data_IF_853858433188
#
_entry.id   IF_853858433188
#
_cell.length_a   1.000
_cell.length_b   1.000
_cell.length_c   1.000
_cell.angle_alpha   90.00
_cell.angle_beta   90.00
_cell.angle_gamma   90.00
#
_symmetry.space_group_name_H-M   'P 1'
#
loop_
_entity.id
_entity.type
_entity.pdbx_description
1 polymer ?
#
# COMPACT_ATOMS: atom_id res chain seq x y z
N UNK A 1 10.46 -31.64 69.78
CA UNK A 1 9.85 -30.01 69.64
C UNK A 1 10.07 -29.29 68.55
N UNK A 2 11.74 -29.55 67.91
CA UNK A 2 12.17 -29.07 66.51
C UNK A 2 11.57 -29.44 65.15
N UNK A 3 11.35 -30.91 64.98
CA UNK A 3 10.44 -31.40 64.52
C UNK A 3 8.95 -30.81 63.80
N UNK A 4 8.38 -30.53 64.96
CA UNK A 4 7.24 -30.38 65.07
C UNK A 4 6.94 -28.69 64.71
N UNK A 5 7.68 -28.00 65.15
CA UNK A 5 7.67 -26.14 64.67
C UNK A 5 8.24 -26.25 63.26
N UNK A 6 8.91 -27.46 62.46
CA UNK A 6 9.10 -27.00 61.20
C UNK A 6 8.01 -27.71 60.18
N UNK A 7 7.34 -28.45 60.91
CA UNK A 7 6.09 -29.30 60.35
C UNK A 7 5.16 -28.10 60.54
N UNK A 8 4.87 -27.62 61.17
CA UNK A 8 3.99 -26.33 61.44
C UNK A 8 4.30 -25.11 60.56
N UNK A 9 5.58 -25.31 60.30
CA UNK A 9 6.39 -24.41 59.46
C UNK A 9 5.74 -24.29 57.81
N UNK A 10 5.58 -25.84 57.44
CA UNK A 10 5.61 -26.28 56.26
C UNK A 10 4.20 -25.98 55.46
N UNK A 11 3.42 -26.66 56.80
CA UNK A 11 1.64 -26.20 56.88
C UNK A 11 1.25 -24.85 56.48
N UNK A 12 1.80 -24.18 57.32
CA UNK A 12 1.56 -22.92 57.16
C UNK A 12 1.78 -22.09 55.57
N UNK A 13 2.85 -22.33 55.31
CA UNK A 13 3.61 -22.01 53.75
C UNK A 13 2.78 -22.49 52.59
N UNK A 14 2.59 -23.71 53.33
CA UNK A 14 1.35 -24.15 51.88
C UNK A 14 -0.14 -23.98 51.89
N UNK A 15 -0.65 -23.48 53.25
CA UNK A 15 -1.95 -23.00 53.34
C UNK A 15 -1.63 -21.15 52.61
N UNK A 16 -0.31 -20.61 52.87
CA UNK A 16 -0.22 -19.36 52.06
C UNK A 16 -0.53 -19.31 50.89
N UNK A 17 -0.01 -20.58 49.93
CA UNK A 17 0.14 -20.88 48.88
C UNK A 17 -0.97 -21.53 48.21
N UNK A 18 -2.02 -22.16 49.09
CA UNK A 18 -3.28 -22.18 48.57
C UNK A 18 -4.46 -20.69 48.27
N UNK A 19 -4.06 -19.76 49.36
CA UNK A 19 -4.70 -18.43 49.86
C UNK A 19 -4.28 -17.48 49.22
N UNK A 20 -3.01 -17.38 48.20
CA UNK A 20 -2.48 -16.44 47.76
C UNK A 20 -3.63 -16.15 46.41
N UNK A 21 -4.06 -14.49 46.16
CA UNK A 21 -4.34 -14.21 44.98
C UNK A 21 -3.79 -14.03 44.07
N UNK A 22 -3.48 -14.90 43.04
CA UNK A 22 -2.63 -15.18 41.60
C UNK A 22 -2.17 -13.91 40.92
N UNK A 23 -1.21 -12.91 41.37
CA UNK A 23 -1.21 -11.77 40.50
C UNK A 23 0.08 -11.72 40.80
N UNK A 24 1.11 -12.03 41.54
CA UNK A 24 2.57 -12.07 41.56
C UNK A 24 3.52 -12.57 39.95
N UNK A 25 3.95 -11.99 39.44
CA UNK A 25 4.43 -12.95 38.28
C UNK A 25 5.78 -13.70 38.35
N UNK A 26 6.36 -13.51 39.55
CA UNK A 26 7.14 -14.75 39.87
C UNK A 26 6.43 -15.56 40.12
N UNK A 27 5.26 -15.92 40.94
CA UNK A 27 4.54 -17.48 41.23
C UNK A 27 3.90 -17.43 39.76
N UNK A 28 3.41 -17.28 39.19
CA UNK A 28 2.63 -17.12 37.83
C UNK A 28 3.80 -18.46 37.30
N UNK A 29 5.26 -18.46 37.31
CA UNK A 29 5.88 -19.09 36.73
C UNK A 29 5.87 -20.40 37.30
N UNK A 30 5.47 -21.08 38.88
CA UNK A 30 5.12 -22.11 39.69
C UNK A 30 4.26 -22.51 39.30
N UNK A 31 2.94 -21.79 39.41
CA UNK A 31 1.20 -22.00 39.59
C UNK A 31 0.77 -22.34 38.23
N UNK A 32 0.75 -23.35 37.67
CA UNK A 32 0.52 -24.08 36.29
C UNK A 32 -1.06 -23.34 36.27
N UNK A 33 -1.87 -22.55 36.06
CA UNK A 33 -2.57 -21.46 35.37
C UNK A 33 -3.46 -22.84 34.76
N UNK A 34 -4.26 -23.41 34.94
CA UNK A 34 -5.13 -24.09 34.03
C UNK A 34 -6.11 -23.26 33.64
N UNK A 35 -5.72 -22.67 32.63
CA UNK A 35 -6.24 -21.70 31.95
C UNK A 35 -7.68 -22.62 31.84
N UNK A 36 -8.83 -22.70 32.10
CA UNK A 36 -10.33 -23.17 31.29
C UNK A 36 -10.53 -22.46 30.84
N UNK A 37 -10.05 -23.54 29.76
CA UNK A 37 -10.70 -23.37 28.37
C UNK A 37 -12.47 -22.68 28.46
N UNK A 38 -12.30 -21.72 28.54
CA UNK A 38 -14.17 -21.74 27.99
C UNK A 38 -13.81 -21.82 26.89
N UNK A 39 -14.03 -22.69 25.92
CA UNK A 39 -15.02 -22.50 25.26
C UNK A 39 -15.30 -21.93 24.42
N UNK A 40 -16.03 -20.91 25.03
CA UNK A 40 -16.43 -19.54 23.94
C UNK A 40 -15.65 -19.77 22.37
N UNK A 41 -16.84 -20.87 21.93
CA UNK A 41 -15.70 -21.05 20.23
C UNK A 41 -16.16 -19.64 19.57
N UNK A 42 -15.14 -19.11 19.72
CA UNK A 42 -14.81 -17.76 19.00
C UNK A 42 -15.02 -18.21 17.54
N UNK A 43 -16.38 -18.84 16.79
CA UNK A 43 -16.47 -19.35 15.60
C UNK A 43 -16.68 -17.46 15.20
N UNK A 44 -15.85 -17.12 14.34
CA UNK A 44 -15.45 -16.02 13.58
C UNK A 44 -16.76 -15.67 13.22
N UNK A 45 -16.93 -14.58 13.97
CA UNK A 45 -18.56 -14.27 13.04
C UNK A 45 -18.41 -13.95 12.34
N UNK A 46 -19.21 -14.15 10.77
CA UNK A 46 -18.93 -14.21 9.74
C UNK A 46 -19.77 -13.04 9.57
N UNK A 47 -18.99 -11.90 9.34
CA UNK A 47 -19.22 -10.80 8.89
C UNK A 47 -19.87 -10.50 7.19
N UNK A 48 -20.84 -10.47 7.30
CA UNK A 48 -21.83 -10.35 5.85
C UNK A 48 -21.27 -8.69 5.26
N UNK A 49 -20.31 -8.83 4.32
CA UNK A 49 -19.68 -6.99 3.71
C UNK A 49 -20.98 -7.27 2.50
N UNK A 50 -21.54 -5.91 2.35
CA UNK A 50 -22.63 -5.89 1.25
C UNK A 50 -21.40 -6.04 0.00
N UNK A 51 -22.41 -5.91 -1.14
CA UNK A 51 -21.58 -6.44 -2.49
C UNK A 51 -22.06 -5.07 -3.29
N UNK A 52 -20.94 -4.44 -4.23
CA UNK A 52 -21.85 -3.61 -5.01
C UNK A 52 -22.59 -4.00 -6.17
N UNK A 53 -23.64 -3.38 -6.83
CA UNK A 53 -24.25 -3.68 -7.84
C UNK A 53 -24.61 -2.85 -8.93
N UNK A 54 -24.08 -3.45 -9.71
CA UNK A 54 -24.29 -2.57 -11.14
C UNK A 54 -25.29 -2.79 -11.81
N UNK A 55 -25.80 -1.23 -11.80
CA UNK A 55 -27.64 -1.77 -12.85
C UNK A 55 -27.56 -0.67 -14.13
N UNK A 56 -26.50 -0.35 -14.59
CA UNK A 56 -26.42 0.90 -15.79
C UNK A 56 -25.22 0.79 -16.84
N UNK A 57 -25.41 1.12 -17.65
CA UNK A 57 -23.91 0.85 -18.75
C UNK A 57 -22.93 1.81 -18.13
N UNK A 58 -22.17 1.00 -19.00
CA UNK A 58 -20.64 1.93 -18.56
C UNK A 58 -20.21 2.80 -19.27
N UNK A 59 -19.63 3.83 -18.69
CA UNK A 59 -19.93 5.32 -19.72
C UNK A 59 -18.63 5.08 -20.51
N UNK A 60 -18.58 6.15 -21.64
CA UNK A 60 -17.62 5.72 -22.46
C UNK A 60 -16.51 6.61 -21.80
N UNK A 61 -15.61 5.95 -22.06
CA UNK A 61 -13.86 5.98 -21.64
C UNK A 61 -12.84 5.86 -22.93
N UNK A 62 -11.95 6.76 -22.97
CA UNK A 62 -10.57 6.58 -24.19
C UNK A 62 -10.05 5.42 -23.31
N UNK A 63 -9.68 5.15 -22.54
CA UNK A 63 -8.66 4.57 -22.00
C UNK A 63 -8.98 2.58 -22.46
N UNK A 64 -7.75 2.17 -23.18
CA UNK A 64 -8.03 1.23 -23.66
C UNK A 64 -7.40 -0.12 -22.36
N UNK A 65 -7.35 0.09 -21.00
CA UNK A 65 -7.18 -1.26 -20.19
C UNK A 65 -7.61 -0.12 -18.86
N UNK A 66 -8.90 -1.08 -18.60
CA UNK A 66 -9.51 -0.64 -17.32
C UNK A 66 -9.78 -1.54 -16.13
N UNK A 67 -9.56 -1.32 -15.07
CA UNK A 67 -10.32 -2.16 -13.75
C UNK A 67 -10.74 -1.23 -13.00
N UNK A 68 -12.01 -1.33 -12.16
CA UNK A 68 -12.47 -0.63 -11.50
C UNK A 68 -13.37 -1.62 -10.35
N UNK A 69 -12.78 -1.37 -9.00
CA UNK A 69 -12.84 -2.78 -7.59
C UNK A 69 -13.19 -2.18 -6.97
N UNK A 70 -14.44 -2.69 -5.81
CA UNK A 70 -14.88 -2.11 -4.34
C UNK A 70 -13.68 -2.93 -3.79
N UNK A 71 -12.51 -2.46 -2.78
CA UNK A 71 -11.29 -2.65 -1.87
C UNK A 71 -12.11 -3.23 -0.77
N UNK A 72 -12.84 -3.25 -0.31
CA UNK A 72 -13.22 -4.34 0.51
C UNK A 72 -13.30 -6.06 0.33
N UNK A 73 -14.41 -6.24 -0.69
CA UNK A 73 -14.40 -7.18 -0.85
C UNK A 73 -13.30 -7.81 -2.01
N UNK A 74 -13.29 -6.84 -3.32
CA UNK A 74 -12.18 -6.63 -4.18
C UNK A 74 -13.19 -6.99 -5.76
N UNK A 75 -14.71 -6.95 -5.29
CA UNK A 75 -15.95 -7.11 -6.10
C UNK A 75 -15.33 -6.39 -7.46
N UNK A 76 -14.90 -6.35 -8.64
CA UNK A 76 -15.07 -5.84 -9.82
C UNK A 76 -16.68 -5.05 -10.07
N UNK A 77 -16.55 -3.77 -10.48
CA UNK A 77 -17.58 -3.32 -11.04
C UNK A 77 -17.66 -2.78 -12.42
N UNK A 78 -16.20 -2.85 -12.88
CA UNK A 78 -16.27 -2.05 -14.36
C UNK A 78 -14.87 -2.11 -14.67
N UNK A 79 -15.23 -3.33 -15.78
CA UNK A 79 -13.30 -3.30 -16.39
C UNK A 79 -13.51 -3.70 -18.04
N UNK A 80 -12.38 -3.36 -18.46
CA UNK A 80 -12.06 -3.44 -20.15
C UNK A 80 -10.72 -3.84 -20.07
N UNK A 81 -9.95 -4.70 -21.14
CA UNK A 81 -8.77 -5.63 -20.61
C UNK A 81 -8.01 -5.49 -19.86
N UNK A 82 -8.65 -6.01 -18.64
CA UNK A 82 -8.38 -6.34 -17.56
C UNK A 82 -6.85 -7.15 -17.19
N UNK A 83 -6.81 -8.19 -18.44
CA UNK A 83 -5.43 -9.26 -18.06
C UNK A 83 -4.78 -8.61 -19.35
N UNK A 84 -4.89 -7.55 -20.12
CA UNK A 84 -4.06 -7.61 -21.54
C UNK A 84 -2.89 -6.22 -20.95
N UNK A 85 -1.66 -6.71 -21.38
CA UNK A 85 -0.55 -6.39 -21.14
C UNK A 85 -0.33 -4.49 -21.66
N UNK A 86 0.44 -3.87 -20.68
CA UNK A 86 0.39 -2.41 -20.93
C UNK A 86 1.36 -1.95 -20.62
N UNK A 87 2.02 -0.69 -20.68
CA UNK A 87 3.59 -0.39 -20.13
C UNK A 87 3.17 0.55 -19.30
N UNK A 88 3.83 0.20 -17.89
CA UNK A 88 3.28 1.06 -16.51
C UNK A 88 3.65 2.44 -16.48
N UNK A 89 4.58 2.60 -17.23
CA UNK A 89 4.72 3.99 -16.97
C UNK A 89 5.55 4.08 -15.42
N UNK A 90 5.40 5.42 -14.46
CA UNK A 90 5.35 5.80 -12.96
C UNK A 90 4.63 5.25 -12.42
N UNK A 91 3.66 4.12 -12.80
CA UNK A 91 2.90 3.40 -11.84
C UNK A 91 3.41 2.22 -11.21
N UNK A 92 4.80 1.85 -12.11
CA UNK A 92 5.73 0.54 -11.61
C UNK A 92 5.87 1.21 -10.03
N UNK A 93 6.04 2.70 -9.61
CA UNK A 93 6.19 3.24 -8.59
C UNK A 93 5.70 2.71 -6.89
N UNK A 94 4.50 2.20 -7.46
CA UNK A 94 3.68 1.80 -6.46
C UNK A 94 4.35 0.34 -5.95
N UNK A 95 5.06 -0.57 -6.85
CA UNK A 95 5.98 -1.74 -6.50
C UNK A 95 7.49 -1.25 -5.63
N UNK A 96 7.70 -0.25 -6.17
CA UNK A 96 9.21 0.22 -5.90
C UNK A 96 8.62 0.90 -4.64
N UNK A 97 7.49 1.44 -3.84
CA UNK A 97 7.15 1.73 -2.53
C UNK A 97 6.93 0.87 -1.91
N UNK A 98 6.32 0.15 -2.16
CA UNK A 98 5.70 -1.56 -1.36
C UNK A 98 7.11 -2.02 -1.16
N UNK A 99 8.15 -2.53 -2.12
CA UNK A 99 9.55 -3.25 -2.04
C UNK A 99 10.37 -2.20 -0.51
N UNK A 100 10.72 -0.62 -1.03
CA UNK A 100 11.57 0.33 0.03
C UNK A 100 10.46 -0.19 1.48
N UNK A 101 9.40 -0.23 1.72
CA UNK A 101 8.81 -0.12 2.70
C UNK A 101 9.47 -1.59 3.14
N UNK A 102 9.30 -2.32 2.65
CA UNK A 102 9.39 -3.85 3.50
C UNK A 102 10.69 -3.88 3.63
N UNK A 103 11.80 -3.49 2.78
CA UNK A 103 13.46 -4.01 2.51
C UNK A 103 13.92 -2.77 3.79
N UNK A 104 12.92 -1.60 3.90
CA UNK A 104 14.02 -0.50 4.23
C UNK A 104 13.30 0.08 5.75
N UNK A 105 14.22 0.26 6.62
CA UNK A 105 13.99 0.81 7.65
C UNK A 105 13.38 2.51 7.51
N UNK A 106 12.54 3.34 7.70
CA UNK A 106 12.04 4.66 7.54
C UNK A 106 12.78 5.71 7.63
N UNK A 107 13.72 5.48 8.51
CA UNK A 107 14.93 6.60 9.33
C UNK A 107 16.07 6.13 8.90
N UNK A 108 16.13 4.68 7.60
CA UNK A 108 17.28 4.81 7.00
C UNK A 108 18.14 5.76 6.70
N UNK A 109 19.44 6.13 6.51
CA UNK A 109 19.95 6.96 5.28
C UNK A 109 20.15 6.63 4.04
N UNK A 110 19.53 6.58 3.23
CA UNK A 110 20.31 6.87 1.64
C UNK A 110 21.11 8.18 1.60
N UNK A 111 22.17 7.21 0.94
CA UNK A 111 23.13 8.30 0.36
C UNK A 111 23.24 8.69 -0.93
N UNK A 112 23.21 9.91 -2.15
CA UNK A 112 22.38 9.86 -3.63
C UNK A 112 24.22 9.32 -4.30
N UNK A 113 23.88 8.40 -4.87
CA UNK A 113 25.31 7.89 -5.39
C UNK A 113 25.16 8.87 -6.74
N UNK A 114 23.82 9.04 -8.11
CA UNK A 114 23.41 9.38 -9.06
C UNK A 114 22.46 9.90 -8.83
N UNK A 115 21.87 11.55 -9.39
CA UNK A 115 20.58 11.82 -9.26
C UNK A 115 20.77 12.27 -10.62
N UNK A 116 21.56 11.68 -12.07
CA UNK A 116 21.36 12.10 -13.76
C UNK A 116 20.52 10.97 -13.99
N UNK A 117 19.18 11.39 -14.07
CA UNK A 117 17.96 10.21 -14.79
C UNK A 117 16.78 11.15 -15.52
N UNK A 118 16.69 10.66 -16.59
CA UNK A 118 15.34 10.71 -17.06
C UNK A 118 14.14 11.39 -16.74
N UNK A 119 13.13 11.91 -17.27
CA UNK A 119 11.60 12.59 -16.45
C UNK A 119 11.32 13.23 -15.76
N UNK A 120 10.46 13.01 -14.46
CA UNK A 120 10.17 14.06 -13.28
C UNK A 120 11.06 13.24 -12.36
N UNK A 121 11.51 14.43 -11.70
CA UNK A 121 12.61 14.28 -10.95
C UNK A 121 12.40 15.39 -9.31
N UNK A 122 12.62 14.74 -8.50
CA UNK A 122 12.58 15.40 -7.35
C UNK A 122 14.04 16.51 -7.33
N UNK A 123 14.73 16.50 -7.68
CA UNK A 123 16.27 17.36 -7.98
C UNK A 123 16.80 16.76 -7.22
N UNK A 124 16.89 15.96 -6.62
CA UNK A 124 18.32 15.18 -5.71
C UNK A 124 19.98 15.38 -6.29
N UNK A 125 20.41 15.54 -5.30
CA UNK A 125 22.01 16.04 -5.73
C UNK A 125 22.45 15.11 -5.64
N UNK A 126 24.16 14.90 -6.36
CA UNK A 126 24.90 14.20 -5.73
C UNK A 126 25.39 14.07 -4.40
N UNK A 127 25.60 13.48 -3.27
CA UNK A 127 26.05 12.75 -2.33
C UNK A 127 25.22 13.66 -1.43
N UNK A 128 24.33 14.02 -1.30
CA UNK A 128 22.67 14.16 -0.63
C UNK A 128 22.63 12.79 0.68
N UNK A 129 22.49 13.13 1.61
CA UNK A 129 21.64 12.60 2.62
C UNK A 129 20.84 12.42 2.80
N UNK A 130 19.27 11.33 2.47
CA UNK A 130 17.91 11.42 2.95
C UNK A 130 17.33 10.46 3.20
N UNK A 131 16.18 10.41 3.91
CA UNK A 131 15.69 9.03 4.90
C UNK A 131 14.97 8.81 3.90
N UNK A 132 14.74 7.48 3.72
CA UNK A 132 13.66 6.59 3.32
C UNK A 132 12.34 7.38 2.94
N UNK A 133 11.85 7.42 4.34
CA UNK A 133 10.77 8.72 4.46
C UNK A 133 10.22 9.10 3.24
N UNK A 134 11.70 10.25 2.74
CA UNK A 134 11.34 11.40 2.22
C UNK A 134 11.39 11.02 0.72
N UNK A 135 12.27 9.61 0.27
CA UNK A 135 12.49 9.05 -0.61
C UNK A 135 11.22 9.12 -1.21
N UNK A 136 10.51 7.88 -0.16
CA UNK A 136 8.80 8.11 -0.64
C UNK A 136 8.04 8.76 -0.81
N UNK A 137 8.04 9.75 -0.32
CA UNK A 137 7.24 10.76 -0.39
C UNK A 137 7.59 11.39 -2.08
N UNK A 138 9.04 11.66 -2.62
CA UNK A 138 9.73 11.73 -3.34
C UNK A 138 9.15 11.17 -4.56
N UNK A 139 8.56 9.67 -4.07
CA UNK A 139 8.31 8.71 -5.51
C UNK A 139 6.79 8.61 -5.24
N UNK A 140 6.20 8.71 -4.10
CA UNK A 140 4.50 8.78 -4.46
C UNK A 140 3.92 9.88 -4.71
N UNK A 141 4.24 10.97 -4.12
CA UNK A 141 3.51 12.45 -4.31
C UNK A 141 4.27 13.02 -5.58
N UNK A 142 5.59 13.25 -5.76
CA UNK A 142 5.83 13.86 -6.55
C UNK A 142 6.77 13.00 -8.01
N UNK A 143 6.60 11.69 -7.81
CA UNK A 143 6.95 10.66 -9.07
C UNK A 143 8.57 10.71 -9.06
N UNK A 144 9.07 11.56 -8.58
CA UNK A 144 10.88 11.48 -8.75
C UNK A 144 11.45 10.44 -9.13
N UNK A 145 11.81 10.24 -10.05
CA UNK A 145 12.94 9.22 -11.60
C UNK A 145 14.12 9.07 -9.95
N UNK A 146 14.58 10.03 -9.70
CA UNK A 146 16.03 10.07 -8.69
C UNK A 146 15.88 9.43 -7.36
N UNK A 147 14.44 10.03 -7.16
CA UNK A 147 14.57 9.36 -5.80
C UNK A 147 13.81 7.46 -5.94
N UNK A 148 13.55 7.32 -6.78
CA UNK A 148 13.10 5.49 -7.17
C UNK A 148 14.79 4.90 -7.64
N UNK A 149 15.13 5.70 -8.21
CA UNK A 149 16.74 5.24 -8.40
C UNK A 149 17.62 5.24 -6.96
N UNK A 150 17.41 6.48 -6.64
CA UNK A 150 18.45 6.18 -5.20
C UNK A 150 18.02 4.71 -3.95
N UNK A 151 16.43 4.95 -3.79
CA UNK A 151 16.32 3.41 -2.89
C UNK A 151 17.06 2.61 -3.79
N UNK A 152 16.74 2.56 -5.23
CA UNK A 152 16.82 1.05 -5.85
C UNK A 152 18.54 0.64 -5.72
N UNK A 153 19.31 2.08 -5.55
CA UNK A 153 20.49 1.88 -5.76
C UNK A 153 21.18 1.40 -4.63
N UNK A 154 20.59 2.00 -3.22
CA UNK A 154 20.94 1.65 -1.99
C UNK A 154 20.89 -0.08 -1.24
N UNK A 155 20.92 -0.63 -2.02
CA UNK A 155 20.83 -2.05 -1.86
C UNK A 155 21.53 -2.81 -2.90
N UNK A 156 21.88 -2.02 -4.19
CA UNK A 156 21.91 -2.06 -6.02
C UNK A 156 20.97 -2.64 -6.58
N UNK A 157 20.91 -1.85 -8.00
CA UNK A 157 19.73 -1.86 -8.83
C UNK A 157 19.13 -2.99 -9.50
N UNK A 158 20.21 -3.91 -9.29
CA UNK A 158 20.11 -5.67 -9.80
C UNK A 158 19.09 -6.48 -8.74
N UNK A 159 19.47 -6.26 -7.40
CA UNK A 159 18.85 -6.78 -5.94
C UNK A 159 17.56 -6.46 -6.02
N UNK A 160 17.24 -5.03 -5.99
CA UNK A 160 16.03 -3.93 -5.83
C UNK A 160 15.33 -4.58 -7.01
N UNK A 161 15.32 -4.24 -8.34
CA UNK A 161 14.65 -5.06 -9.67
C UNK A 161 13.60 -6.34 -9.29
N UNK A 162 14.87 -7.72 -8.83
CA UNK A 162 14.86 -9.01 -8.47
C UNK A 162 13.62 -8.99 -7.12
N UNK A 163 13.87 -8.10 -5.93
CA UNK A 163 12.82 -7.68 -4.76
C UNK A 163 11.30 -7.07 -5.78
N UNK A 164 11.34 -6.43 -6.58
CA UNK A 164 10.13 -5.56 -6.95
C UNK A 164 9.43 -6.86 -8.12
N UNK A 165 10.39 -8.01 -8.52
CA UNK A 165 9.69 -9.07 -9.49
C UNK A 165 8.98 -10.22 -8.20
N UNK A 166 9.85 -10.40 -7.12
CA UNK A 166 9.11 -11.47 -5.67
C UNK A 166 8.25 -10.44 -5.57
N UNK A 167 8.09 -9.26 -5.01
CA UNK A 167 6.70 -8.85 -4.83
C UNK A 167 5.43 -8.80 -5.55
N UNK A 168 5.83 -8.80 -6.78
CA UNK A 168 4.41 -9.00 -7.84
C UNK A 168 4.09 -10.52 -7.74
N UNK A 169 4.89 -11.58 -7.74
CA UNK A 169 4.89 -12.75 -7.01
C UNK A 169 3.98 -13.27 -6.37
N UNK A 170 4.08 -12.81 -5.24
CA UNK A 170 3.69 -12.68 -3.90
C UNK A 170 2.59 -11.76 -4.36
N UNK A 171 2.15 -11.07 -4.64
CA UNK A 171 0.77 -10.32 -4.67
C UNK A 171 0.18 -10.58 -5.91
N UNK A 172 0.31 -12.13 -6.85
CA UNK A 172 -0.44 -13.14 -7.50
C UNK A 172 -0.65 -11.88 -8.62
N UNK A 173 0.20 -11.36 -9.28
CA UNK A 173 0.57 -10.08 -10.33
C UNK A 173 1.19 -11.20 -11.70
N UNK A 174 0.30 -11.92 -12.45
CA UNK A 174 0.59 -12.93 -13.66
C UNK A 174 1.01 -12.24 -14.06
N UNK A 175 0.86 -11.28 -15.01
CA UNK A 175 0.39 -10.45 -16.18
C UNK A 175 1.26 -9.17 -15.92
N UNK A 176 2.77 -9.17 -15.21
CA UNK A 176 3.18 -7.86 -14.73
C UNK A 176 4.65 -8.69 -14.17
N UNK A 177 5.83 -7.78 -14.98
CA UNK A 177 7.45 -8.13 -15.08
C UNK A 177 7.66 -6.26 -15.18
N UNK A 178 8.62 -6.40 -13.91
CA UNK A 178 9.28 -4.70 -13.91
C UNK A 178 10.97 -5.08 -14.19
N UNK A 179 11.54 -3.74 -14.97
CA UNK A 179 12.49 -4.11 -15.35
C UNK A 179 13.69 -3.05 -14.59
N UNK A 180 13.60 -1.82 -14.24
CA UNK A 180 13.79 -0.92 -13.38
C UNK A 180 12.34 -0.61 -12.63
N UNK A 181 12.98 0.46 -11.29
CA UNK A 181 12.27 1.03 -9.98
C UNK A 181 11.07 2.24 -10.71
N UNK A 182 11.44 2.91 -11.62
CA UNK A 182 10.56 4.61 -12.17
C UNK A 182 9.97 3.94 -13.00
N UNK A 183 9.53 2.94 -13.78
CA UNK A 183 8.64 3.07 -15.12
C UNK A 183 8.97 3.37 -15.80
N UNK A 184 10.39 3.37 -16.77
CA UNK A 184 10.87 4.06 -17.81
C UNK A 184 10.46 3.06 -18.75
N UNK A 185 10.74 3.01 -19.58
CA UNK A 185 9.73 2.22 -21.29
C UNK A 185 11.21 1.32 -21.18
N UNK A 186 11.18 0.05 -21.32
CA UNK A 186 11.48 -1.18 -21.65
C UNK A 186 10.30 -2.12 -22.02
N UNK A 187 10.72 -2.84 -23.43
CA UNK A 187 10.14 -4.14 -24.21
C UNK A 187 9.69 -5.17 -23.18
N UNK A 188 10.64 -5.30 -22.11
CA UNK A 188 10.31 -6.51 -20.83
C UNK A 188 9.48 -6.26 -19.88
N UNK A 189 8.81 -4.76 -19.76
CA UNK A 189 8.38 -4.21 -18.55
C UNK A 189 6.82 -3.47 -19.07
N UNK A 190 5.84 -4.74 -17.77
CA UNK A 190 4.89 -4.75 -18.10
C UNK A 190 3.66 -4.82 -17.24
N UNK A 191 2.74 -4.53 -17.16
CA UNK A 191 1.76 -4.87 -16.24
C UNK A 191 -0.09 -4.83 -16.80
N UNK A 192 -0.76 -5.16 -16.01
CA UNK A 192 -1.79 -5.10 -15.98
C UNK A 192 -3.45 -4.55 -15.33
N UNK A 193 -4.49 -3.90 -15.75
CA UNK A 193 -5.34 -3.01 -14.86
C UNK A 193 -5.58 -4.13 -13.63
N UNK A 194 -5.52 -5.50 -13.39
CA UNK A 194 -5.64 -6.36 -12.54
C UNK A 194 -5.03 -6.10 -11.68
N UNK A 195 -3.51 -6.38 -12.50
CA UNK A 195 -2.30 -6.45 -11.07
C UNK A 195 -1.88 -5.09 -10.58
N UNK A 196 -2.35 -4.36 -11.37
CA UNK A 196 -2.17 -2.73 -10.46
C UNK A 196 -3.32 -2.39 -9.36
N UNK A 197 -4.34 -2.89 -9.74
CA UNK A 197 -5.91 -3.17 -8.61
C UNK A 197 -5.29 -3.71 -7.69
N UNK A 198 -4.31 -5.01 -7.55
CA UNK A 198 -3.54 -5.64 -6.56
C UNK A 198 -2.69 -5.33 -6.07
N UNK A 199 -1.88 -4.38 -6.82
CA UNK A 199 -0.55 -3.55 -6.08
C UNK A 199 -0.86 -2.28 -5.32
N UNK A 200 -2.01 -1.70 -5.54
CA UNK A 200 -2.75 -0.94 -4.88
C UNK A 200 -3.83 -1.18 -4.13
N UNK A 201 -4.04 -2.32 -3.82
CA UNK A 201 -4.95 -2.80 -2.63
C UNK A 201 -4.03 -2.91 -1.55
N UNK A 202 -2.58 -3.81 -1.94
CA UNK A 202 -1.64 -3.93 -0.99
C UNK A 202 -1.04 -2.82 -0.30
N UNK A 203 -1.18 -1.33 -1.02
CA UNK A 203 -0.44 -0.38 -1.03
C UNK A 203 -1.56 0.64 0.27
N UNK A 204 -3.27 -0.07 -0.34
CA UNK A 204 -3.72 1.09 0.55
C UNK A 204 -3.93 0.41 2.32
N UNK A 205 -3.57 -0.79 2.28
CA UNK A 205 -3.68 -1.77 2.77
C UNK A 205 -2.61 -1.10 4.30
N UNK A 206 -1.26 -0.33 4.19
CA UNK A 206 -0.51 0.24 4.65
C UNK A 206 -1.23 1.78 5.04
N UNK A 207 -1.59 1.88 6.09
CA UNK A 207 -1.80 3.07 6.21
C UNK A 207 -0.95 4.38 5.96
N UNK A 208 0.35 3.76 6.22
CA UNK A 208 1.78 4.84 6.26
C UNK A 208 1.51 5.24 4.94
N UNK A 209 1.93 4.04 3.92
CA UNK A 209 1.88 4.74 2.66
C UNK A 209 0.41 5.08 1.95
N UNK A 210 -0.22 4.84 2.37
CA UNK A 210 -2.05 5.58 2.04
C UNK A 210 -1.72 6.92 2.37
N UNK A 211 -1.28 7.24 3.66
CA UNK A 211 -1.30 8.86 3.95
C UNK A 211 -0.59 9.47 2.81
N UNK A 212 0.47 8.88 2.77
CA UNK A 212 1.71 9.70 1.68
C UNK A 212 0.90 9.97 0.12
N UNK A 213 0.09 8.92 -0.49
CA UNK A 213 -0.76 8.88 -1.75
C UNK A 213 -1.57 10.00 -1.80
N UNK A 214 -2.43 10.41 -0.60
CA UNK A 214 -2.97 11.42 -0.22
C UNK A 214 -2.56 12.75 -0.29
N UNK A 215 -1.22 13.00 0.25
CA UNK A 215 -0.78 14.13 0.41
C UNK A 215 -0.81 15.10 -1.04
N UNK A 216 -1.30 16.14 -0.81
CA UNK A 216 -1.08 17.27 -1.98
C UNK A 216 0.05 17.83 -2.05
N UNK A 217 1.08 18.16 -1.24
CA UNK A 217 2.10 18.88 -0.78
C UNK A 217 2.82 18.94 0.30
N UNK A 218 4.34 18.75 0.38
CA UNK A 218 4.71 18.48 1.17
C UNK A 218 6.40 19.43 0.91
N UNK A 219 6.96 19.77 1.93
CA UNK A 219 8.43 20.55 2.02
C UNK A 219 9.28 19.29 2.85
N UNK A 220 10.03 18.47 2.42
CA UNK A 220 11.01 17.54 2.93
C UNK A 220 12.35 17.61 3.00
N UNK A 221 13.44 17.64 3.35
CA UNK A 221 14.73 17.94 3.58
C UNK A 221 15.71 16.56 3.60
N UNK A 222 17.07 17.14 3.66
CA UNK A 222 18.38 16.03 3.69
C UNK A 222 18.31 15.89 5.28
N UNK A 223 19.46 14.77 5.54
CA UNK A 223 19.56 14.87 6.83
C UNK A 223 19.75 16.13 7.83
N UNK A 224 20.84 16.90 6.58
CA UNK A 224 21.56 18.17 7.89
C UNK A 224 20.89 19.30 7.96
N UNK A 225 19.70 19.19 6.99
CA UNK A 225 18.28 20.06 7.36
C UNK A 225 18.97 21.62 6.18
N UNK A 226 19.90 21.08 5.19
CA UNK A 226 20.40 21.85 4.27
C UNK A 226 20.31 22.06 2.50
N UNK A 227 19.57 20.70 2.69
CA UNK A 227 18.78 21.20 1.09
C UNK A 227 17.20 21.04 1.63
N UNK A 228 16.62 21.24 0.23
CA UNK A 228 14.92 21.47 0.96
C UNK A 228 14.46 21.36 -0.46
N UNK A 229 13.15 20.10 -0.36
CA UNK A 229 12.47 19.26 -1.97
C UNK A 229 11.21 19.66 -1.62
N UNK A 230 10.65 20.77 -2.54
CA UNK A 230 9.49 20.81 -2.48
C UNK A 230 8.49 19.96 -3.05
N UNK A 231 7.35 19.29 -3.17
CA UNK A 231 7.04 18.05 -3.50
C UNK A 231 5.41 18.52 -3.74
N UNK A 232 4.72 18.34 -4.75
CA UNK A 232 3.78 18.68 -5.32
C UNK A 232 2.84 17.22 -5.81
N UNK A 233 1.75 16.96 -5.56
CA UNK A 233 1.15 15.44 -6.21
C UNK A 233 1.13 16.07 -7.38
N UNK A 234 1.08 15.09 -8.80
CA UNK A 234 0.90 14.87 -9.84
C UNK A 234 -0.81 14.93 -10.25
N UNK A 235 -1.19 14.38 -9.51
CA UNK A 235 -2.80 13.91 -9.40
C UNK A 235 -3.18 14.90 -9.59
N UNK A 236 -3.93 15.74 -10.58
CA UNK A 236 -4.69 16.80 -10.34
C UNK A 236 -6.34 16.66 -10.18
N UNK A 237 -6.75 15.43 -9.73
CA UNK A 237 -7.85 15.06 -9.00
C UNK A 237 -7.96 15.70 -7.69
N UNK A 238 -6.58 15.00 -6.89
CA UNK A 238 -6.75 15.05 -5.77
C UNK A 238 -7.22 16.16 -4.69
N UNK A 239 -7.82 16.49 -4.52
CA UNK A 239 -8.37 17.85 -3.55
C UNK A 239 -9.32 18.84 -5.00
N UNK A 240 -9.67 18.40 -5.96
CA UNK A 240 -10.41 18.92 -7.17
C UNK A 240 -11.99 17.83 -6.75
N UNK A 241 -11.99 16.75 -6.86
CA UNK A 241 -12.90 15.89 -6.74
C UNK A 241 -12.86 15.35 -5.06
N UNK A 242 -14.39 15.46 -4.59
CA UNK A 242 -14.61 15.00 -2.94
C UNK A 242 -14.32 13.48 -3.10
N UNK A 243 -13.99 13.01 -2.35
CA UNK A 243 -13.09 11.24 -1.81
C UNK A 243 -12.07 10.70 -2.72
N UNK A 244 -11.43 11.62 -3.58
CA UNK A 244 -10.11 10.84 -4.69
C UNK A 244 -9.40 10.82 -3.24
N UNK A 245 -8.65 10.09 -2.95
CA UNK A 245 -7.42 9.91 -2.15
C UNK A 245 -6.26 9.40 -2.68
N UNK A 246 -5.17 10.15 -3.97
CA UNK A 246 -4.39 9.17 -4.67
C UNK A 246 -4.82 8.28 -5.67
N UNK A 247 -3.97 7.86 -6.13
CA UNK A 247 -2.59 7.18 -6.02
C UNK A 247 -1.21 7.12 -6.54
N UNK A 248 -1.52 6.95 -8.16
CA UNK A 248 -0.23 7.21 -8.90
C UNK A 248 -0.81 7.62 -10.10
N UNK A 249 -0.40 8.46 -10.76
CA UNK A 249 0.08 8.86 -12.15
C UNK A 249 1.16 8.30 -12.73
N UNK A 250 1.02 8.27 -14.23
CA UNK A 250 2.33 7.38 -14.89
C UNK A 250 2.05 8.16 -16.43
N UNK A 251 3.07 8.58 -17.37
CA UNK A 251 2.95 8.73 -18.94
C UNK A 251 4.31 8.45 -19.17
N UNK A 252 4.34 7.96 -20.58
CA UNK A 252 5.39 8.01 -21.29
C UNK A 252 4.90 7.52 -22.48
N UNK A 253 5.68 7.92 -23.36
CA UNK A 253 5.17 7.90 -24.56
C UNK A 253 4.33 6.26 -25.58
N UNK A 254 4.90 5.45 -24.91
CA UNK A 254 4.80 4.28 -25.73
C UNK A 254 3.53 3.80 -24.30
N UNK A 255 3.12 4.31 -23.04
CA UNK A 255 2.50 3.69 -22.07
C UNK A 255 1.31 4.59 -22.54
N UNK A 256 1.47 5.65 -23.13
CA UNK A 256 0.10 6.58 -23.20
C UNK A 256 -0.40 6.96 -21.40
N UNK A 257 -1.61 7.58 -20.96
CA UNK A 257 -1.87 8.03 -19.89
C UNK A 257 -2.15 6.84 -19.21
N UNK A 258 -1.65 6.99 -17.72
CA UNK A 258 -2.21 5.86 -17.02
C UNK A 258 -2.55 6.34 -15.88
N UNK A 259 -3.37 6.21 -14.66
CA UNK A 259 -3.71 6.67 -13.72
C UNK A 259 -4.56 5.55 -12.76
N UNK A 260 -3.93 5.31 -11.66
CA UNK A 260 -4.42 4.50 -10.59
C UNK A 260 -4.65 5.45 -9.58
N UNK A 261 -5.88 5.14 -8.67
CA UNK A 261 -6.66 6.12 -8.27
C UNK A 261 -7.53 5.35 -6.93
N UNK A 262 -7.66 5.97 -5.81
CA UNK A 262 -8.02 5.25 -4.90
C UNK A 262 -9.44 6.60 -4.40
N UNK A 263 -10.94 5.74 -4.62
CA UNK A 263 -11.53 6.90 -4.39
C UNK A 263 -12.85 6.52 -3.23
N UNK A 264 -13.33 6.79 -2.65
CA UNK A 264 -14.32 6.91 -1.28
C UNK A 264 -15.52 7.56 -1.82
N UNK A 265 -16.77 6.89 -1.79
CA UNK A 265 -18.04 7.10 -1.85
C UNK A 265 -18.95 6.55 -0.55
N UNK A 266 -19.94 7.17 0.14
CA UNK A 266 -20.72 6.61 0.92
C UNK A 266 -20.36 5.77 1.51
N UNK A 267 -19.39 5.73 2.07
CA UNK A 267 -18.26 4.58 3.34
C UNK A 267 -17.90 3.55 2.19
N UNK A 268 -18.08 3.63 0.76
CA UNK A 268 -17.38 2.35 0.24
C UNK A 268 -16.05 2.92 -0.48
N UNK A 269 -15.10 2.40 -0.34
CA UNK A 269 -13.85 2.45 -0.86
C UNK A 269 -13.86 1.58 -2.80
N UNK A 270 -13.15 2.77 -3.14
CA UNK A 270 -12.68 2.09 -4.88
C UNK A 270 -11.41 1.89 -5.10
N UNK A 271 -10.35 1.44 -6.15
CA UNK A 271 -9.87 1.31 -6.77
C UNK A 271 -9.79 1.49 -8.04
N UNK A 272 -9.23 2.40 -8.93
CA UNK A 272 -9.84 2.55 -10.29
C UNK A 272 -8.49 2.75 -11.22
N UNK A 273 -8.14 1.66 -11.96
CA UNK A 273 -7.37 1.39 -13.17
C UNK A 273 -7.30 2.17 -14.08
N UNK A 274 -7.12 2.98 -14.95
CA UNK A 274 -6.86 3.58 -15.96
C UNK A 274 -5.85 3.02 -16.68
N UNK A 275 -5.45 2.60 -17.72
CA UNK A 275 -4.22 2.74 -18.64
C UNK A 275 -4.37 2.75 -19.81
N UNK A 276 -3.49 3.35 -20.61
CA UNK A 276 -3.48 3.95 -21.83
C UNK A 276 -4.53 4.84 -22.52
N UNK A 277 -4.93 5.52 -21.14
CA UNK A 277 -6.20 6.95 -22.00
C UNK A 277 -5.53 7.91 -22.95
N UNK A 278 -6.10 8.75 -23.39
CA UNK A 278 -6.01 9.77 -24.05
C UNK A 278 -6.22 11.30 -23.03
N UNK A 279 -7.01 11.15 -22.25
CA UNK A 279 -6.87 12.15 -20.76
C UNK A 279 -7.48 11.13 -19.45
N UNK A 280 -6.42 10.43 -18.42
CA UNK A 280 -6.93 9.98 -17.50
C UNK A 280 -7.37 9.88 -16.38
N UNK A 281 -7.45 11.87 -16.27
CA UNK A 281 -8.05 12.39 -15.62
C UNK A 281 -9.53 12.89 -15.61
N UNK A 282 -10.10 13.08 -17.07
CA UNK A 282 -11.65 13.08 -17.82
C UNK A 282 -12.07 11.69 -17.12
N UNK A 283 -11.24 10.81 -18.03
CA UNK A 283 -11.73 9.14 -17.90
C UNK A 283 -11.98 9.12 -16.40
N UNK A 284 -11.21 9.21 -15.75
CA UNK A 284 -11.06 8.51 -14.29
C UNK A 284 -12.74 9.88 -13.44
N UNK A 285 -12.59 10.81 -13.75
CA UNK A 285 -13.77 11.76 -13.09
C UNK A 285 -15.34 10.88 -13.83
N UNK A 286 -15.44 10.44 -14.86
CA UNK A 286 -16.54 9.89 -15.88
C UNK A 286 -16.73 8.58 -15.09
N UNK A 287 -15.65 8.08 -14.87
CA UNK A 287 -16.23 6.49 -13.56
C UNK A 287 -16.41 7.13 -12.03
N UNK A 288 -15.84 8.28 -11.13
CA UNK A 288 -16.30 8.49 -10.51
C UNK A 288 -17.71 8.99 -10.70
N UNK A 289 -18.18 10.28 -11.45
CA UNK A 289 -19.58 9.82 -11.43
C UNK A 289 -20.58 9.09 -11.62
N UNK A 290 -19.88 8.19 -12.67
CA UNK A 290 -20.76 6.17 -13.05
C UNK A 290 -20.68 5.76 -11.87
N UNK A 291 -20.08 5.99 -10.91
CA UNK A 291 -20.02 5.26 -9.31
C UNK A 291 -21.18 5.55 -8.38
N UNK A 292 -21.05 7.23 -8.55
CA UNK A 292 -22.00 7.93 -7.43
C UNK A 292 -23.66 7.74 -7.99
N UNK A 293 -23.50 7.20 -9.39
CA UNK A 293 -25.13 7.80 -9.90
C UNK A 293 -25.58 6.37 -10.17
N UNK A 294 -24.61 5.05 -10.36
CA UNK A 294 -25.10 3.77 -10.35
C UNK A 294 -24.88 2.53 -9.13
N UNK A 295 -23.66 2.84 -8.65
CA UNK A 295 -23.85 1.93 -8.18
C UNK A 295 -24.55 1.88 -6.61
N UNK A 296 -25.00 0.64 -6.56
CA UNK A 296 -25.92 0.23 -4.84
C UNK A 296 -25.36 -0.63 -4.56
N UNK A 297 -25.74 -1.06 -3.01
CA UNK A 297 -25.51 -2.58 -2.56
C UNK A 297 -26.55 -2.79 -2.15
N UNK A 298 -26.16 -4.65 -1.83
CA UNK A 298 -26.42 -5.52 -1.48
C UNK A 298 -26.05 -5.97 -0.40
N UNK A 299 -26.81 -6.30 0.52
CA UNK A 299 -26.09 -6.77 1.86
C UNK A 299 -27.24 -8.53 1.97
N UNK A 300 -26.50 -9.62 1.52
CA UNK A 300 -26.85 -11.38 1.74
C UNK A 300 -27.51 -11.14 3.26
N UNK A 301 -28.78 -11.59 2.88
CA UNK A 301 -29.42 -12.00 4.36
C UNK A 301 -29.07 -13.51 4.73
N UNK A 302 -28.56 -13.59 5.81
CA UNK A 302 -28.14 -15.03 6.08
C UNK A 302 -29.40 -16.11 6.58
#
# INVERSE_FOLDING_TARGET
MKHIRLGIFFIFFFLLFLFYPGDNPILKLVAYEREVFNEQSDEPAIVIKPIPVVNIQAPYLTAEGLYVVELDTFTPVLKKNEHLKFYPASTAKIITALVAYDEYGQNDIVTVNQATVEGQLMELIPSERITVENLLYGILVHSGNDAAFALANHMGLKNFVEKMNLKVKSLSMQDSYFTNPAGLDDSLQVTSPYDLALAARALLQNEYLRKMVGTKEIVISDVDYKIFHRLTNINKLLGEIQGIGGLKTGYTELAGENLVSFYRHNSHDYIIVILKSEDRFEDTASVVNWIDTTITYFTPEL
#
